data_IF_629151328115
#
_entry.id   IF_629151328115
#
_cell.length_a   1.000
_cell.length_b   1.000
_cell.length_c   1.000
_cell.angle_alpha   90.00
_cell.angle_beta   90.00
_cell.angle_gamma   90.00
#
_symmetry.space_group_name_H-M   'P 1'
#
loop_
_entity.id
_entity.type
_entity.pdbx_description
1 polymer ?
#
# COMPACT_ATOMS: atom_id res chain seq x y z
N UNK A 1 60.45 46.77 -26.96
CA UNK A 1 58.96 46.55 -27.41
C UNK A 1 58.38 45.68 -25.88
N UNK A 2 57.15 47.03 -25.25
CA UNK A 2 56.75 46.37 -24.11
C UNK A 2 55.32 45.51 -24.81
N UNK A 3 55.31 44.22 -24.52
CA UNK A 3 53.90 43.71 -24.29
C UNK A 3 53.37 43.70 -23.78
N UNK A 4 51.35 44.38 -23.94
CA UNK A 4 51.00 44.06 -22.71
C UNK A 4 50.09 42.78 -23.21
N UNK A 5 50.02 41.95 -21.87
CA UNK A 5 49.10 41.09 -21.80
C UNK A 5 47.72 41.43 -21.50
N UNK A 6 46.79 40.96 -22.53
CA UNK A 6 45.15 41.45 -22.25
C UNK A 6 45.15 39.99 -20.89
N UNK A 7 44.86 40.24 -19.97
CA UNK A 7 43.44 39.81 -19.13
C UNK A 7 42.12 39.11 -19.62
N UNK A 8 42.31 37.91 -19.77
CA UNK A 8 40.93 37.58 -20.18
C UNK A 8 40.93 35.75 -19.55
N UNK A 9 39.28 35.16 -19.65
CA UNK A 9 38.97 34.16 -18.89
C UNK A 9 37.82 33.48 -19.97
N UNK A 10 37.86 32.68 -20.27
CA UNK A 10 36.48 31.87 -20.99
C UNK A 10 36.79 30.25 -20.38
N UNK A 11 35.28 30.29 -20.23
CA UNK A 11 35.46 28.38 -19.87
C UNK A 11 34.45 28.07 -20.63
N UNK A 12 34.86 27.27 -21.49
CA UNK A 12 34.19 26.46 -22.74
C UNK A 12 34.58 24.84 -22.09
N UNK A 13 33.17 24.10 -23.02
CA UNK A 13 33.46 22.79 -23.30
C UNK A 13 34.58 22.32 -23.82
N UNK A 14 35.62 21.00 -23.16
CA UNK A 14 36.35 20.40 -23.74
C UNK A 14 35.99 19.19 -24.40
N UNK A 15 35.05 18.23 -23.49
CA UNK A 15 34.88 16.84 -24.17
C UNK A 15 33.24 16.96 -23.28
N UNK A 16 32.37 16.09 -24.34
CA UNK A 16 31.22 15.56 -23.56
C UNK A 16 30.93 14.14 -23.83
N UNK A 17 30.45 13.62 -23.06
CA UNK A 17 29.93 12.09 -24.04
C UNK A 17 28.62 11.59 -23.00
N UNK A 18 28.29 10.74 -23.50
CA UNK A 18 27.00 10.53 -23.04
C UNK A 18 26.54 8.78 -22.62
N UNK A 19 26.71 8.22 -22.11
CA UNK A 19 26.49 6.76 -21.47
C UNK A 19 25.39 6.25 -20.95
N UNK A 20 24.17 5.11 -21.45
CA UNK A 20 23.39 4.95 -21.65
C UNK A 20 23.16 3.29 -20.91
N UNK A 21 22.78 2.83 -19.86
CA UNK A 21 22.56 2.01 -19.48
C UNK A 21 20.77 1.37 -19.25
N UNK A 22 20.97 0.35 -19.19
CA UNK A 22 19.63 -0.31 -18.17
C UNK A 22 18.61 0.80 -17.32
N UNK A 23 17.97 1.76 -17.75
CA UNK A 23 16.91 3.32 -16.80
C UNK A 23 18.25 3.79 -15.90
N UNK A 24 18.81 3.82 -16.82
CA UNK A 24 20.43 5.00 -16.35
C UNK A 24 20.98 5.44 -17.01
N UNK A 25 21.41 6.60 -17.53
CA UNK A 25 22.43 7.76 -18.43
C UNK A 25 23.07 8.55 -17.86
N UNK A 26 24.11 8.61 -18.18
CA UNK A 26 25.11 9.55 -17.47
C UNK A 26 25.99 10.46 -18.53
N UNK A 27 25.73 11.77 -18.02
CA UNK A 27 26.04 12.42 -19.25
C UNK A 27 27.22 13.22 -18.50
N UNK A 28 28.56 13.32 -18.87
CA UNK A 28 29.85 13.66 -18.77
C UNK A 28 30.12 14.62 -19.61
N UNK A 29 30.20 15.91 -18.60
CA UNK A 29 30.58 17.18 -19.81
C UNK A 29 32.16 17.95 -18.90
N UNK A 30 33.25 18.24 -19.98
CA UNK A 30 34.58 18.47 -19.02
C UNK A 30 34.60 20.00 -19.65
N UNK A 31 34.67 21.10 -18.57
CA UNK A 31 34.51 22.44 -19.10
C UNK A 31 36.62 23.19 -18.95
N UNK A 32 36.78 23.55 -19.12
CA UNK A 32 38.28 24.25 -18.73
C UNK A 32 38.13 25.50 -19.22
N UNK A 33 39.02 25.98 -18.39
CA UNK A 33 39.57 28.10 -18.39
C UNK A 33 40.37 28.04 -19.56
N UNK A 34 40.25 28.23 -20.78
CA UNK A 34 41.65 28.69 -21.54
C UNK A 34 41.65 30.23 -21.81
N UNK A 35 41.37 31.00 -20.29
CA UNK A 35 41.96 32.10 -20.52
C UNK A 35 43.19 31.87 -20.03
N UNK A 36 43.90 33.61 -19.24
CA UNK A 36 45.01 33.49 -18.48
C UNK A 36 44.41 34.25 -16.97
N UNK A 37 43.46 34.06 -17.10
CA UNK A 37 43.15 34.64 -15.65
C UNK A 37 42.03 33.65 -15.00
N UNK A 38 41.84 33.27 -13.60
CA UNK A 38 40.73 32.76 -12.82
C UNK A 38 39.39 33.58 -13.70
N UNK A 39 38.68 32.23 -13.93
CA UNK A 39 37.35 32.76 -14.56
C UNK A 39 36.17 31.84 -13.62
N UNK A 40 35.06 32.72 -13.73
CA UNK A 40 33.88 32.24 -13.22
C UNK A 40 32.76 31.87 -13.98
N UNK A 41 32.12 31.11 -14.06
CA UNK A 41 30.90 31.48 -15.28
C UNK A 41 29.90 30.07 -14.56
N UNK A 42 28.63 30.31 -14.83
CA UNK A 42 27.23 29.40 -14.14
C UNK A 42 26.98 28.58 -15.63
N UNK A 43 27.37 27.38 -15.20
CA UNK A 43 26.39 26.45 -16.59
C UNK A 43 24.93 26.08 -15.97
N UNK A 44 23.97 26.34 -16.71
CA UNK A 44 22.84 25.86 -16.78
C UNK A 44 22.33 24.82 -17.74
N UNK A 45 21.93 23.82 -17.15
CA UNK A 45 20.93 22.37 -17.59
C UNK A 45 19.46 22.97 -17.54
N UNK A 46 18.85 22.94 -18.19
CA UNK A 46 17.10 22.91 -18.07
C UNK A 46 17.20 21.05 -17.58
N UNK A 47 15.90 21.62 -16.53
CA UNK A 47 15.26 20.31 -16.15
C UNK A 47 13.83 20.05 -15.59
N UNK A 48 13.09 19.25 -15.21
CA UNK A 48 12.06 18.98 -14.88
C UNK A 48 12.11 18.68 -13.47
N UNK A 49 10.89 19.05 -13.01
CA UNK A 49 10.55 18.70 -11.59
C UNK A 49 10.54 16.88 -11.54
N UNK A 50 9.95 15.90 -12.31
CA UNK A 50 10.05 14.84 -12.58
C UNK A 50 11.78 14.10 -12.74
N UNK A 51 12.19 15.21 -13.51
CA UNK A 51 13.34 14.42 -13.79
C UNK A 51 14.69 14.43 -12.48
N UNK A 52 14.70 15.82 -11.91
CA UNK A 52 15.16 16.43 -10.69
C UNK A 52 15.68 15.36 -9.73
N UNK A 53 14.34 14.69 -9.61
CA UNK A 53 14.08 13.37 -8.47
C UNK A 53 15.16 12.26 -8.74
N UNK A 54 15.13 12.01 -9.80
CA UNK A 54 15.92 10.51 -10.01
C UNK A 54 17.45 11.25 -11.39
N UNK A 55 17.70 12.47 -11.31
CA UNK A 55 18.72 12.86 -11.50
C UNK A 55 19.89 13.45 -9.92
N UNK A 56 21.18 12.65 -10.28
CA UNK A 56 22.06 13.59 -9.05
C UNK A 56 23.30 14.12 -9.68
N UNK A 57 23.84 14.99 -9.69
CA UNK A 57 25.02 15.33 -10.37
C UNK A 57 26.56 15.52 -9.50
N UNK A 58 27.37 15.35 -9.88
CA UNK A 58 28.86 16.15 -9.47
C UNK A 58 30.32 16.55 -9.96
N UNK A 59 29.82 17.84 -9.74
CA UNK A 59 29.38 18.35 -8.12
C UNK A 59 28.19 18.73 -8.26
N UNK A 60 27.56 18.77 -6.63
CA UNK A 60 26.11 18.91 -6.76
C UNK A 60 25.90 20.74 -7.37
N UNK A 61 24.79 20.45 -7.93
CA UNK A 61 24.09 21.57 -8.94
C UNK A 61 23.32 21.97 -7.21
N UNK A 62 22.87 23.10 -7.93
CA UNK A 62 21.67 24.01 -7.43
C UNK A 62 20.83 24.29 -8.43
N UNK A 63 18.73 24.62 -7.89
CA UNK A 63 18.14 24.49 -8.50
C UNK A 63 17.61 25.77 -8.89
N UNK A 64 17.73 26.22 -9.85
CA UNK A 64 16.94 27.58 -10.18
C UNK A 64 15.72 27.96 -11.15
N UNK A 65 15.14 28.83 -11.13
CA UNK A 65 13.92 28.70 -12.02
C UNK A 65 13.73 30.35 -12.75
N UNK A 66 13.76 30.19 -13.34
CA UNK A 66 13.82 31.14 -14.95
C UNK A 66 13.00 31.14 -16.19
N UNK A 67 11.62 32.26 -16.26
CA UNK A 67 11.20 32.37 -17.36
C UNK A 67 10.11 30.93 -17.36
N UNK A 68 9.83 31.07 -16.29
CA UNK A 68 8.71 29.11 -16.07
C UNK A 68 9.48 27.96 -16.03
N UNK A 69 10.47 27.86 -16.21
CA UNK A 69 11.53 26.56 -16.62
C UNK A 69 12.32 26.35 -15.28
N UNK A 70 12.13 25.14 -15.00
CA UNK A 70 13.26 24.57 -14.04
C UNK A 70 14.91 24.71 -14.42
N UNK A 71 16.19 25.02 -14.07
CA UNK A 71 17.14 24.30 -14.40
C UNK A 71 18.11 23.99 -13.17
N UNK A 72 19.27 22.89 -13.50
CA UNK A 72 19.79 22.94 -12.76
C UNK A 72 21.21 23.54 -12.73
N UNK A 73 21.75 24.66 -11.97
CA UNK A 73 23.03 24.89 -12.16
C UNK A 73 24.01 24.97 -11.36
N UNK A 74 25.32 24.92 -12.62
CA UNK A 74 26.82 25.03 -11.50
C UNK A 74 27.54 26.17 -11.31
N UNK A 75 28.21 27.20 -10.62
CA UNK A 75 28.94 27.65 -10.35
C UNK A 75 30.05 27.18 -10.65
N UNK A 76 31.16 27.20 -11.85
CA UNK A 76 32.37 26.70 -11.61
C UNK A 76 33.34 28.11 -11.73
N UNK A 77 34.30 28.17 -10.84
CA UNK A 77 35.54 28.96 -10.55
C UNK A 77 36.68 28.38 -11.13
N UNK A 78 37.33 28.46 -12.41
CA UNK A 78 38.44 27.85 -12.78
C UNK A 78 39.60 28.80 -12.61
N UNK A 79 41.16 28.48 -12.73
CA UNK A 79 41.83 29.43 -12.67
C UNK A 79 42.83 28.66 -14.10
N UNK A 80 43.80 29.32 -15.03
CA UNK A 80 44.09 29.59 -15.96
C UNK A 80 44.15 28.05 -16.31
N UNK A 81 43.76 27.25 -17.46
CA UNK A 81 44.20 25.64 -17.86
C UNK A 81 43.05 24.68 -16.93
N UNK A 82 43.06 25.06 -15.79
CA UNK A 82 41.99 24.36 -14.94
C UNK A 82 40.99 23.72 -15.91
N UNK A 83 40.25 22.41 -15.29
CA UNK A 83 39.26 21.42 -16.09
C UNK A 83 38.64 20.96 -15.13
N UNK A 84 37.28 20.99 -15.04
CA UNK A 84 36.25 19.96 -14.30
C UNK A 84 35.28 19.43 -14.97
N UNK A 85 35.09 18.17 -14.67
CA UNK A 85 34.33 17.05 -15.16
C UNK A 85 32.68 17.41 -14.09
N UNK A 86 31.71 17.85 -14.95
CA UNK A 86 30.41 17.70 -14.11
C UNK A 86 29.98 16.60 -14.76
N UNK A 87 29.54 15.41 -13.74
CA UNK A 87 28.73 14.32 -14.46
C UNK A 87 27.11 14.41 -13.67
N UNK A 88 26.44 14.48 -14.82
CA UNK A 88 24.61 14.33 -14.59
C UNK A 88 24.66 12.68 -14.53
N UNK A 89 23.85 12.05 -13.36
CA UNK A 89 23.66 10.77 -13.51
C UNK A 89 21.97 10.80 -12.89
N UNK A 90 21.51 10.05 -14.40
CA UNK A 90 20.24 9.81 -14.38
C UNK A 90 19.56 8.40 -14.42
N UNK A 91 18.49 8.30 -13.13
CA UNK A 91 18.53 6.58 -13.00
C UNK A 91 16.92 6.78 -12.41
N UNK A 92 16.06 5.71 -13.07
CA UNK A 92 14.79 5.45 -12.91
C UNK A 92 15.12 4.23 -12.40
N UNK A 93 16.15 3.18 -12.04
CA UNK A 93 16.06 2.28 -11.48
C UNK A 93 15.20 1.88 -9.95
N UNK A 94 15.18 3.03 -9.29
CA UNK A 94 14.60 3.27 -7.96
C UNK A 94 12.98 3.10 -7.96
N UNK A 95 12.66 3.48 -8.96
CA UNK A 95 11.12 3.23 -9.71
C UNK A 95 10.59 1.82 -10.11
N UNK A 96 11.61 1.63 -10.77
CA UNK A 96 11.11 -0.02 -10.78
C UNK A 96 11.33 -0.73 -9.88
N UNK A 97 12.27 -0.70 -9.01
CA UNK A 97 12.47 -1.77 -7.88
C UNK A 97 11.13 -1.32 -6.85
N UNK A 98 10.73 -0.33 -6.58
CA UNK A 98 9.59 0.16 -6.04
C UNK A 98 8.16 -0.48 -6.11
N UNK A 99 8.40 -0.42 -7.81
CA UNK A 99 7.02 -0.89 -8.43
C UNK A 99 6.98 -2.43 -8.66
N UNK A 100 8.42 -2.98 -8.31
CA UNK A 100 8.44 -4.66 -8.56
C UNK A 100 8.07 -5.15 -6.96
N UNK A 101 8.77 -4.11 -5.95
CA UNK A 101 8.27 -4.31 -4.85
C UNK A 101 6.59 -4.60 -4.72
N UNK A 102 5.99 -3.26 -5.03
CA UNK A 102 4.30 -3.10 -4.85
C UNK A 102 3.82 -4.11 -5.62
N UNK A 103 4.21 -4.81 -6.93
CA UNK A 103 3.73 -6.06 -7.41
C UNK A 103 3.85 -7.37 -6.66
N UNK A 104 5.37 -7.41 -5.99
CA UNK A 104 4.76 -9.13 -5.10
C UNK A 104 4.06 -8.65 -3.93
N UNK A 105 4.18 -7.25 -3.08
CA UNK A 105 3.27 -7.39 -1.96
C UNK A 105 2.02 -7.66 -2.51
N UNK A 106 1.58 -7.00 -3.12
CA UNK A 106 0.00 -6.80 -3.92
C UNK A 106 -0.01 -8.58 -3.90
N UNK A 107 0.97 -9.39 -4.60
CA UNK A 107 0.79 -10.52 -5.06
C UNK A 107 0.74 -11.77 -3.60
N UNK A 108 1.75 -11.47 -2.68
CA UNK A 108 1.29 -11.52 -1.35
C UNK A 108 0.02 -11.54 -0.50
N UNK A 109 -0.11 -10.51 -0.79
CA UNK A 109 -1.87 -9.73 0.00
C UNK A 109 -2.98 -10.59 -0.66
N UNK A 110 -3.42 -10.91 -1.87
CA UNK A 110 -3.92 -11.57 -2.73
C UNK A 110 -4.06 -12.87 -1.95
N UNK A 111 -2.39 -13.69 -2.13
CA UNK A 111 -2.33 -14.86 -2.04
C UNK A 111 -2.64 -15.20 -0.62
N UNK A 112 -2.56 -14.42 0.53
CA UNK A 112 -2.85 -14.72 1.72
C UNK A 112 -4.38 -13.96 2.21
N UNK A 113 -5.23 -13.65 1.21
CA UNK A 113 -6.55 -13.10 1.49
C UNK A 113 -7.62 -14.86 1.58
N UNK A 114 -8.01 -14.85 2.93
CA UNK A 114 -9.29 -15.73 2.80
C UNK A 114 -10.12 -15.76 1.51
N UNK A 115 -10.28 -16.81 1.01
CA UNK A 115 -11.04 -17.44 -0.17
C UNK A 115 -12.76 -17.16 0.00
N UNK A 116 -13.04 -17.47 1.36
CA UNK A 116 -14.27 -17.58 1.73
C UNK A 116 -14.07 -16.51 3.33
N UNK A 117 -15.42 -15.81 3.55
CA UNK A 117 -15.53 -14.36 4.11
C UNK A 117 -16.42 -14.50 5.01
N UNK A 118 -16.38 -14.84 6.57
CA UNK A 118 -17.44 -14.20 7.37
C UNK A 118 -17.47 -12.70 7.56
N UNK A 119 -18.96 -12.35 7.69
CA UNK A 119 -19.41 -11.09 8.24
C UNK A 119 -20.08 -11.35 8.92
N UNK A 120 -19.56 -10.72 10.11
CA UNK A 120 -21.09 -10.69 11.45
C UNK A 120 -21.67 -9.41 11.27
N UNK A 121 -23.00 -9.05 11.43
CA UNK A 121 -23.72 -7.85 11.33
C UNK A 121 -24.35 -8.13 12.50
N UNK A 122 -24.99 -6.86 13.57
CA UNK A 122 -25.73 -7.22 14.76
C UNK A 122 -26.66 -5.98 14.51
N UNK A 123 -28.21 -5.96 14.84
CA UNK A 123 -29.01 -4.98 15.06
C UNK A 123 -29.96 -4.81 16.25
N UNK A 124 -30.23 -3.89 16.83
CA UNK A 124 -31.35 -4.17 17.73
C UNK A 124 -32.45 -3.88 17.30
N UNK A 125 -33.52 -4.97 17.37
CA UNK A 125 -34.66 -5.30 17.57
C UNK A 125 -35.84 -4.91 18.30
N UNK A 126 -35.58 -4.93 19.58
CA UNK A 126 -36.73 -4.07 21.32
C UNK A 126 -35.44 -3.36 21.71
N UNK A 127 -36.07 -2.53 22.30
CA UNK A 127 -35.61 -2.26 23.81
C UNK A 127 -36.57 -1.90 24.50
N UNK A 128 -36.09 -2.11 26.11
CA UNK A 128 -36.51 -1.69 27.52
C UNK A 128 -35.69 -1.23 28.46
N UNK A 129 -36.72 -0.11 28.68
CA UNK A 129 -35.91 0.90 29.99
C UNK A 129 -34.75 1.69 29.48
N UNK A 130 -34.81 1.99 27.95
CA UNK A 130 -34.16 2.82 27.61
C UNK A 130 -32.59 1.94 26.96
N UNK A 131 -32.56 0.72 27.04
CA UNK A 131 -31.51 -0.02 27.09
C UNK A 131 -31.77 -1.25 25.70
N UNK A 132 -30.70 -1.61 25.11
CA UNK A 132 -31.18 -2.73 24.07
C UNK A 132 -31.53 -4.40 24.78
N UNK A 133 -32.43 -4.91 24.45
CA UNK A 133 -33.17 -6.12 24.85
C UNK A 133 -32.83 -7.39 23.71
N UNK A 134 -33.32 -7.23 22.85
CA UNK A 134 -33.16 -8.16 21.33
C UNK A 134 -32.18 -7.93 20.47
N UNK A 135 -31.23 -8.40 19.96
CA UNK A 135 -30.81 -8.24 18.68
C UNK A 135 -30.60 -9.14 17.97
N UNK A 136 -30.73 -8.79 16.45
CA UNK A 136 -30.76 -9.79 15.17
C UNK A 136 -29.17 -9.83 15.03
N UNK A 137 -28.81 -10.90 15.02
CA UNK A 137 -27.04 -11.06 14.80
C UNK A 137 -27.54 -11.78 13.28
N UNK A 138 -26.79 -11.31 12.23
CA UNK A 138 -26.68 -12.29 11.02
C UNK A 138 -25.20 -11.94 10.48
N UNK A 139 -25.03 -13.87 10.35
CA UNK A 139 -23.90 -13.91 9.74
C UNK A 139 -23.64 -14.07 8.11
N UNK A 140 -22.93 -13.63 7.53
CA UNK A 140 -22.97 -13.32 6.43
C UNK A 140 -21.51 -13.99 5.96
N UNK A 141 -22.26 -15.75 4.54
CA UNK A 141 -20.78 -16.14 4.17
C UNK A 141 -20.74 -16.17 2.82
N UNK A 142 -19.69 -15.66 2.63
CA UNK A 142 -19.13 -15.46 1.05
C UNK A 142 -17.95 -15.99 0.60
N UNK A 143 -18.12 -16.85 -0.59
CA UNK A 143 -17.18 -17.44 -1.72
C UNK A 143 -16.78 -16.48 -2.29
N UNK A 144 -15.37 -16.02 -1.89
CA UNK A 144 -14.84 -15.08 -3.56
C UNK A 144 -14.02 -16.01 -4.32
N UNK A 145 -13.79 -17.33 -4.60
CA UNK A 145 -12.97 -17.51 -5.45
C UNK A 145 -13.86 -18.56 -6.51
N UNK A 146 -12.72 -18.78 -7.19
CA UNK A 146 -13.69 -19.63 -8.63
C UNK A 146 -14.09 -21.18 -8.13
N UNK A 147 -13.73 -21.57 -6.64
CA UNK A 147 -13.76 -23.00 -6.39
C UNK A 147 -14.37 -22.84 -5.59
N UNK A 148 -15.28 -23.96 -5.61
CA UNK A 148 -16.00 -24.63 -4.50
C UNK A 148 -15.52 -25.17 -2.95
N UNK A 149 -15.97 -24.64 -1.68
CA UNK A 149 -16.24 -25.27 -1.28
C UNK A 149 -16.58 -26.47 0.39
N UNK A 150 -16.04 -27.14 1.00
CA UNK A 150 -16.58 -28.29 1.74
C UNK A 150 -16.61 -28.49 2.83
N UNK A 151 -17.55 -28.69 3.68
CA UNK A 151 -17.15 -29.30 5.06
C UNK A 151 -17.37 -27.74 5.96
N UNK A 152 -17.93 -26.94 5.70
CA UNK A 152 -17.86 -25.37 6.11
C UNK A 152 -18.46 -26.15 7.94
N UNK A 153 -17.47 -25.20 8.75
CA UNK A 153 -18.26 -25.19 10.38
C UNK A 153 -18.42 -23.82 10.96
N UNK A 154 -19.54 -23.18 10.46
CA UNK A 154 -19.40 -21.78 11.45
C UNK A 154 -19.78 -21.47 12.88
N UNK A 155 -18.91 -21.09 13.63
CA UNK A 155 -18.94 -20.54 15.15
C UNK A 155 -19.04 -19.44 15.46
N UNK A 156 -20.03 -19.02 16.36
CA UNK A 156 -20.25 -17.87 16.82
C UNK A 156 -20.60 -17.65 18.18
N UNK A 157 -20.07 -16.98 19.30
CA UNK A 157 -19.97 -16.80 20.66
C UNK A 157 -20.74 -15.35 21.06
N UNK A 158 -21.40 -15.93 21.63
CA UNK A 158 -22.69 -15.23 22.30
C UNK A 158 -21.90 -14.52 23.63
N UNK A 159 -21.80 -13.49 24.63
CA UNK A 159 -21.05 -13.47 25.65
C UNK A 159 -22.30 -13.61 26.47
N UNK A 160 -21.89 -14.31 27.94
CA UNK A 160 -22.76 -14.41 29.34
C UNK A 160 -23.83 -13.40 29.85
N UNK A 161 -24.05 -12.14 29.19
CA UNK A 161 -24.95 -11.14 29.07
C UNK A 161 -26.18 -11.62 28.11
N UNK A 162 -25.87 -12.11 27.47
CA UNK A 162 -27.03 -12.49 26.30
C UNK A 162 -27.31 -13.72 26.07
N UNK A 163 -28.79 -14.34 26.00
CA UNK A 163 -29.24 -15.98 25.72
C UNK A 163 -29.59 -15.93 24.29
N UNK A 164 -29.33 -17.17 23.71
CA UNK A 164 -30.11 -17.47 22.20
C UNK A 164 -31.48 -17.46 22.29
N UNK A 165 -32.03 -17.01 21.71
CA UNK A 165 -33.22 -17.51 21.75
C UNK A 165 -33.59 -18.88 20.16
N UNK A 166 -34.00 -19.41 20.69
CA UNK A 166 -34.37 -20.65 19.77
C UNK A 166 -35.69 -21.02 19.17
N UNK A 167 -36.21 -19.99 19.06
CA UNK A 167 -37.46 -19.94 18.31
C UNK A 167 -36.97 -18.97 17.30
N UNK A 168 -35.98 -18.21 17.34
CA UNK A 168 -36.18 -16.86 16.11
C UNK A 168 -35.22 -17.29 15.09
N UNK A 169 -34.81 -18.95 14.69
CA UNK A 169 -33.59 -19.40 14.27
C UNK A 169 -33.93 -18.59 12.79
N UNK A 170 -33.23 -18.29 11.24
CA UNK A 170 -33.11 -18.04 10.43
C UNK A 170 -33.47 -19.33 9.48
N UNK A 171 -33.21 -19.44 8.25
CA UNK A 171 -34.00 -20.80 7.48
C UNK A 171 -33.13 -21.67 7.51
N UNK A 172 -31.47 -21.49 8.16
CA UNK A 172 -30.92 -22.31 7.89
C UNK A 172 -30.20 -22.53 9.54
N UNK A 173 -31.19 -23.39 9.99
CA UNK A 173 -31.07 -23.67 11.49
C UNK A 173 -29.39 -24.45 12.21
N UNK A 174 -28.85 -24.01 13.49
CA UNK A 174 -27.85 -24.28 13.91
C UNK A 174 -27.43 -25.75 14.10
N UNK A 175 -26.70 -26.84 13.50
CA UNK A 175 -26.49 -28.01 14.04
C UNK A 175 -26.24 -28.21 16.17
N UNK A 176 -25.94 -27.07 16.37
CA UNK A 176 -25.65 -27.26 17.95
C UNK A 176 -25.61 -26.27 18.25
N UNK A 177 -26.21 -25.87 19.21
CA UNK A 177 -26.18 -24.97 20.31
C UNK A 177 -25.52 -25.25 21.33
N UNK A 178 -24.08 -24.54 22.40
CA UNK A 178 -23.79 -25.25 23.65
C UNK A 178 -23.52 -24.20 24.15
N UNK A 179 -23.51 -24.44 25.73
CA UNK A 179 -23.07 -23.33 26.70
C UNK A 179 -21.66 -23.40 27.04
N UNK A 180 -20.88 -22.22 27.26
CA UNK A 180 -19.31 -22.63 27.50
C UNK A 180 -19.52 -21.74 28.82
N UNK A 181 -18.24 -21.68 29.86
CA UNK A 181 -17.73 -21.06 30.68
C UNK A 181 -17.90 -19.31 30.66
N UNK A 182 -17.91 -18.97 29.14
CA UNK A 182 -17.27 -17.89 28.99
C UNK A 182 -19.03 -17.30 28.11
N UNK A 183 -19.99 -18.02 28.05
CA UNK A 183 -21.21 -17.38 27.28
C UNK A 183 -21.57 -18.69 26.39
N UNK A 184 -23.00 -18.57 25.62
CA UNK A 184 -22.98 -19.58 24.16
C UNK A 184 -22.22 -19.42 22.93
N UNK A 185 -22.03 -21.12 22.12
CA UNK A 185 -21.73 -20.91 21.14
C UNK A 185 -22.62 -21.42 20.30
N UNK A 186 -23.03 -21.04 19.48
CA UNK A 186 -24.09 -21.42 17.91
C UNK A 186 -23.41 -21.98 17.61
N UNK A 187 -23.29 -23.07 16.79
CA UNK A 187 -22.57 -23.94 15.48
C UNK A 187 -23.55 -24.50 14.05
N UNK A 188 -22.81 -23.77 13.16
CA UNK A 188 -23.54 -24.24 11.89
C UNK A 188 -22.48 -25.37 10.99
N UNK A 189 -23.26 -26.05 10.41
CA UNK A 189 -22.52 -27.15 9.62
C UNK A 189 -23.03 -27.25 8.54
N UNK A 190 -22.20 -26.80 7.51
CA UNK A 190 -23.03 -26.63 6.12
C UNK A 190 -21.91 -28.07 5.10
N UNK A 191 -22.78 -28.47 4.24
CA UNK A 191 -21.98 -29.28 3.42
C UNK A 191 -21.26 -28.59 2.51
N UNK A 192 -21.74 -27.54 1.20
CA UNK A 192 -20.79 -26.85 0.52
C UNK A 192 -21.20 -25.81 0.65
N UNK A 193 -20.50 -24.78 0.17
CA UNK A 193 -20.47 -23.50 -0.54
C UNK A 193 -19.97 -23.29 -2.07
N UNK A 194 -20.79 -22.98 -2.82
CA UNK A 194 -20.39 -22.90 -4.39
C UNK A 194 -19.39 -21.64 -4.41
N UNK A 195 -19.16 -21.38 -5.67
CA UNK A 195 -18.34 -20.24 -6.04
C UNK A 195 -18.98 -19.21 -6.79
N UNK A 196 -19.00 -18.43 -5.85
CA UNK A 196 -19.67 -16.90 -5.60
C UNK A 196 -20.26 -17.20 -5.35
N UNK A 197 -20.84 -18.25 -4.34
CA UNK A 197 -22.52 -18.29 -3.63
C UNK A 197 -22.21 -17.53 -2.18
N UNK A 198 -22.85 -17.07 -1.70
CA UNK A 198 -23.47 -16.62 -0.49
C UNK A 198 -24.62 -16.83 0.69
N UNK A 199 -24.26 -17.05 1.77
CA UNK A 199 -25.20 -17.70 2.44
C UNK A 199 -25.07 -17.18 3.38
N UNK A 200 -26.46 -16.85 4.49
CA UNK A 200 -27.16 -16.07 5.33
C UNK A 200 -27.87 -17.20 6.44
N UNK A 201 -27.20 -17.14 7.78
CA UNK A 201 -27.91 -17.48 8.60
C UNK A 201 -27.77 -16.30 9.43
N UNK A 202 -28.90 -16.36 10.55
CA UNK A 202 -29.66 -15.35 10.97
C UNK A 202 -29.91 -16.08 12.64
N UNK A 203 -29.97 -14.80 14.04
CA UNK A 203 -30.52 -15.77 14.95
C UNK A 203 -31.01 -14.33 15.49
N UNK A 204 -31.62 -14.78 16.62
CA UNK A 204 -31.61 -13.63 18.33
C UNK A 204 -30.98 -13.77 19.19
N UNK A 205 -30.28 -12.60 19.93
CA UNK A 205 -30.10 -13.12 21.08
C UNK A 205 -30.96 -11.94 22.45
N UNK A 206 -31.55 -12.32 23.07
CA UNK A 206 -31.82 -11.69 23.89
C UNK A 206 -30.72 -10.98 25.67
N UNK A 207 -30.76 -10.02 25.51
CA UNK A 207 -30.00 -9.73 26.88
C UNK A 207 -30.33 -9.98 28.00
N UNK A 208 -29.84 -10.46 29.18
CA UNK A 208 -30.51 -10.61 30.16
C UNK A 208 -30.38 -9.34 31.33
N UNK A 209 -29.55 -8.17 30.37
CA UNK A 209 -29.64 -6.67 31.28
C UNK A 209 -30.09 -5.68 30.10
N UNK A 210 -30.76 -4.95 30.42
CA UNK A 210 -30.83 -3.44 29.44
C UNK A 210 -29.47 -3.06 28.95
N UNK A 211 -28.68 -3.46 28.08
CA UNK A 211 -27.76 -2.58 27.43
C UNK A 211 -27.67 -1.36 27.12
N UNK A 212 -27.33 -0.37 28.07
CA UNK A 212 -27.26 0.92 27.73
C UNK A 212 -25.89 1.38 27.41
N UNK A 213 -25.65 1.47 26.08
CA UNK A 213 -24.23 2.29 24.84
C UNK A 213 -23.91 1.25 24.14
N UNK A 214 -22.23 1.30 23.91
CA UNK A 214 -22.14 0.47 22.85
C UNK A 214 -21.70 -1.17 23.25
N UNK A 215 -22.37 -1.74 22.74
CA UNK A 215 -22.01 -3.54 22.69
C UNK A 215 -21.45 -3.78 21.56
N UNK A 216 -20.34 -4.46 22.30
CA UNK A 216 -19.20 -5.22 21.30
C UNK A 216 -19.84 -6.60 21.22
N UNK A 217 -19.88 -7.62 20.52
CA UNK A 217 -20.08 -9.03 20.11
C UNK A 217 -18.41 -9.22 19.53
N UNK A 218 -18.29 -10.73 20.25
CA UNK A 218 -17.43 -11.37 19.82
C UNK A 218 -17.03 -11.77 18.28
N UNK A 219 -16.10 -12.07 17.56
CA UNK A 219 -16.19 -12.54 16.38
C UNK A 219 -16.12 -13.67 16.01
N UNK A 220 -17.41 -14.05 15.09
CA UNK A 220 -17.44 -15.79 14.39
C UNK A 220 -16.02 -16.00 13.94
N UNK A 221 -16.22 -17.83 13.79
CA UNK A 221 -15.21 -18.18 13.55
C UNK A 221 -15.64 -19.03 12.47
N UNK A 222 -15.07 -19.19 10.98
CA UNK A 222 -15.69 -20.39 9.85
C UNK A 222 -14.02 -20.97 9.59
N UNK A 223 -14.47 -22.38 9.53
CA UNK A 223 -13.83 -23.22 9.12
C UNK A 223 -13.67 -23.88 7.57
N UNK A 224 -12.92 -24.09 6.89
CA UNK A 224 -13.50 -24.91 5.78
C UNK A 224 -12.68 -25.48 4.75
N UNK A 225 -12.55 -26.77 4.52
CA UNK A 225 -12.12 -27.49 3.40
C UNK A 225 -12.31 -27.55 1.98
N UNK A 226 -11.11 -27.83 1.00
CA UNK A 226 -11.47 -27.93 -0.42
C UNK A 226 -11.67 -29.20 -0.92
N UNK A 227 -12.11 -29.72 -2.00
CA UNK A 227 -12.55 -30.84 -1.88
C UNK A 227 -11.15 -32.04 -1.98
N UNK A 228 -10.24 -31.42 -2.39
CA UNK A 228 -9.31 -31.74 -3.07
C UNK A 228 -8.92 -32.75 -1.14
N UNK A 229 -8.75 -31.97 -0.72
CA UNK A 229 -8.59 -31.89 0.96
C UNK A 229 -9.61 -32.84 1.98
N UNK A 230 -10.55 -33.43 1.31
CA UNK A 230 -11.24 -33.74 1.85
C UNK A 230 -10.82 -36.00 1.45
N UNK A 231 -10.14 -36.23 0.75
CA UNK A 231 -9.47 -37.73 0.98
C UNK A 231 -9.12 -38.35 1.84
#
# INVERSE_FOLDING_TARGET
EKFEVISYSEIKPLKSGKKGSFLRWVNETTYINDGNVRGTRIIESGTSFLRSLFTTSTPKSYSISKGGGSYEAWELSLEPQEAITITEVESYRSILYLIIIAVVFFGLYRFFQSPVRLIKEASAISYKEGGISELKVILRIKNRSSDPYVKLTVMDRVPMIAEVEHDSMGTLKPATIFNSGKGSVVKWELESIDKNEERILAYKIRSRLSILGTFVLPKGSLRFFTEKNVK
#
